data_IF_224224455201
#
_entry.id   IF_224224455201
#
_cell.length_a   1.000
_cell.length_b   1.000
_cell.length_c   1.000
_cell.angle_alpha   90.00
_cell.angle_beta   90.00
_cell.angle_gamma   90.00
#
_symmetry.space_group_name_H-M   'P 1'
#
loop_
_entity.id
_entity.type
_entity.pdbx_description
1 polymer ?
#
# COMPACT_ATOMS: atom_id res chain seq x y z
N UNK A 1 35.24 -75.66 9.47
CA UNK A 1 34.68 -74.63 10.27
C UNK A 1 35.34 -72.97 10.05
N UNK A 2 35.21 -72.47 9.91
CA UNK A 2 35.83 -71.21 9.75
C UNK A 2 35.09 -70.08 9.83
N UNK A 3 36.09 -69.33 11.24
CA UNK A 3 35.48 -68.06 11.72
C UNK A 3 35.67 -66.91 11.07
N UNK A 4 35.16 -65.96 9.84
CA UNK A 4 35.18 -65.42 9.70
C UNK A 4 35.42 -63.95 10.09
N UNK A 5 36.72 -63.32 10.74
CA UNK A 5 36.38 -62.16 11.21
C UNK A 5 36.10 -60.84 10.48
N UNK A 6 35.06 -59.73 11.32
CA UNK A 6 34.69 -58.55 10.27
C UNK A 6 35.59 -57.59 10.94
N UNK A 7 36.72 -57.02 10.44
CA UNK A 7 37.61 -56.25 10.74
C UNK A 7 36.45 -54.78 10.01
N UNK A 8 35.79 -54.34 11.07
CA UNK A 8 34.78 -53.06 10.86
C UNK A 8 36.04 -52.00 10.87
N UNK A 9 36.30 -51.29 9.80
CA UNK A 9 36.91 -50.51 9.45
C UNK A 9 35.93 -48.82 10.03
N UNK A 10 36.09 -48.39 11.15
CA UNK A 10 35.40 -47.45 11.18
C UNK A 10 35.92 -45.92 10.55
N UNK A 11 35.37 -45.73 9.54
CA UNK A 11 35.79 -44.19 8.96
C UNK A 11 35.50 -43.21 9.81
N UNK A 12 36.30 -42.34 10.52
CA UNK A 12 35.88 -41.11 11.31
C UNK A 12 35.76 -40.48 10.66
N UNK A 13 34.77 -39.72 9.63
CA UNK A 13 34.31 -38.68 9.07
C UNK A 13 34.72 -37.83 10.10
N UNK A 14 35.83 -37.05 10.50
CA UNK A 14 35.77 -35.61 11.01
C UNK A 14 35.27 -34.89 10.31
N UNK A 15 33.90 -34.85 10.16
CA UNK A 15 33.22 -33.04 9.92
C UNK A 15 33.82 -31.96 10.68
N UNK A 16 34.95 -32.03 9.88
CA UNK A 16 35.24 -30.14 9.74
C UNK A 16 34.07 -29.19 10.09
N UNK A 17 33.24 -28.78 10.90
CA UNK A 17 32.35 -27.63 10.89
C UNK A 17 33.34 -26.58 11.05
N UNK A 18 33.68 -26.01 9.85
CA UNK A 18 34.26 -24.70 10.05
C UNK A 18 33.06 -24.07 10.71
N UNK A 19 33.39 -24.01 12.23
CA UNK A 19 32.69 -22.61 13.11
C UNK A 19 33.09 -20.95 12.44
N UNK A 20 32.04 -20.83 11.50
CA UNK A 20 32.12 -19.52 11.01
C UNK A 20 31.84 -18.82 12.37
N UNK A 21 33.54 -18.42 12.64
CA UNK A 21 34.01 -17.11 13.42
C UNK A 21 33.68 -16.10 12.84
N UNK A 22 32.75 -14.99 13.70
CA UNK A 22 32.55 -14.01 13.44
C UNK A 22 34.28 -13.07 12.37
N UNK A 23 33.91 -12.54 11.87
CA UNK A 23 35.50 -12.06 11.56
C UNK A 23 36.04 -10.63 11.86
N UNK A 24 34.84 -9.65 12.00
CA UNK A 24 34.72 -8.47 13.01
C UNK A 24 33.70 -8.87 14.21
N UNK A 25 34.14 -8.22 15.22
CA UNK A 25 33.36 -7.70 16.41
C UNK A 25 33.22 -6.77 17.13
N UNK A 26 31.80 -6.32 16.80
CA UNK A 26 31.49 -4.56 17.67
C UNK A 26 31.44 -5.01 19.06
N UNK A 27 31.76 -3.68 19.25
CA UNK A 27 31.69 -3.36 20.82
C UNK A 27 30.76 -3.38 21.67
N UNK A 28 29.34 -2.77 20.33
CA UNK A 28 28.26 -2.87 20.89
C UNK A 28 27.47 -2.78 19.35
N UNK A 29 26.51 -3.56 19.68
CA UNK A 29 25.09 -3.67 18.44
C UNK A 29 24.01 -2.79 18.49
N UNK A 30 23.78 -2.43 20.21
CA UNK A 30 22.55 -1.92 20.34
C UNK A 30 23.28 -0.31 20.85
N UNK A 31 22.07 0.80 20.34
CA UNK A 31 21.98 2.05 20.88
C UNK A 31 20.58 2.35 21.33
N UNK A 32 20.21 3.30 22.52
CA UNK A 32 19.12 3.82 22.58
C UNK A 32 19.19 5.40 22.39
N UNK A 33 18.42 6.04 21.81
CA UNK A 33 19.06 7.60 21.63
C UNK A 33 18.08 8.03 23.05
N UNK A 34 17.16 7.52 23.60
CA UNK A 34 16.46 7.92 24.68
C UNK A 34 15.28 8.50 24.07
N UNK A 35 14.68 9.86 24.02
CA UNK A 35 14.11 10.43 24.45
C UNK A 35 14.30 11.93 23.37
N UNK A 36 14.19 12.05 21.78
CA UNK A 36 14.43 12.75 21.21
C UNK A 36 13.33 13.95 20.93
N UNK A 37 13.56 14.81 20.18
CA UNK A 37 12.61 15.84 19.55
C UNK A 37 12.27 15.80 18.05
N UNK A 38 11.40 15.87 18.05
CA UNK A 38 10.83 15.63 15.77
C UNK A 38 11.45 16.72 15.15
N UNK A 39 11.51 17.83 15.53
CA UNK A 39 12.07 18.87 15.37
C UNK A 39 13.78 18.94 15.62
N UNK A 40 14.59 18.11 16.46
CA UNK A 40 15.56 18.23 17.25
C UNK A 40 16.66 18.27 16.09
N UNK A 41 16.34 17.99 15.02
CA UNK A 41 17.64 17.61 14.17
C UNK A 41 17.66 16.22 14.21
N UNK A 42 18.83 15.61 13.37
CA UNK A 42 19.55 14.32 13.36
C UNK A 42 20.27 13.94 13.92
N UNK A 43 20.08 12.54 15.09
CA UNK A 43 20.46 12.18 16.16
C UNK A 43 21.51 11.46 15.36
N UNK A 44 22.77 10.67 15.69
CA UNK A 44 23.82 10.12 15.60
C UNK A 44 24.37 9.20 16.52
N UNK A 45 24.79 7.98 16.72
CA UNK A 45 25.79 7.35 16.76
C UNK A 45 26.86 6.34 16.05
N UNK A 46 27.38 6.31 16.88
CA UNK A 46 28.74 5.87 16.13
C UNK A 46 29.09 4.34 17.00
N UNK A 47 28.95 3.33 15.56
CA UNK A 47 29.31 1.98 16.64
C UNK A 47 30.90 1.32 15.56
N UNK A 48 32.17 1.07 17.19
CA UNK A 48 33.48 0.54 16.71
C UNK A 48 33.24 -0.76 16.60
N UNK A 49 34.03 -0.77 15.33
CA UNK A 49 34.14 -2.73 15.38
C UNK A 49 35.85 -2.93 15.16
N UNK A 50 36.40 -4.16 15.58
CA UNK A 50 37.56 -4.81 15.38
C UNK A 50 37.58 -5.92 15.05
N UNK A 51 38.24 -5.48 13.55
CA UNK A 51 38.98 -7.13 13.11
C UNK A 51 39.25 -8.00 13.45
N UNK A 52 38.91 -9.09 13.86
CA UNK A 52 39.12 -9.92 14.53
C UNK A 52 39.99 -11.56 14.49
N UNK A 53 39.97 -11.32 12.85
CA UNK A 53 40.44 -12.37 11.90
C UNK A 53 41.38 -11.51 11.81
N UNK A 54 42.75 -12.89 11.14
CA UNK A 54 44.06 -12.85 10.23
C UNK A 54 44.29 -12.12 9.26
N UNK A 55 43.21 -11.90 8.33
CA UNK A 55 43.08 -11.20 7.16
C UNK A 55 42.35 -10.02 7.15
N UNK A 56 42.95 -8.77 6.25
CA UNK A 56 42.53 -7.71 6.44
C UNK A 56 40.32 -7.68 5.78
N UNK A 57 40.10 -7.08 6.09
CA UNK A 57 38.42 -6.94 6.20
C UNK A 57 38.25 -5.74 5.40
N UNK A 58 36.91 -6.03 4.56
CA UNK A 58 36.73 -4.35 4.25
C UNK A 58 35.06 -4.25 4.08
N UNK A 59 34.25 -2.98 4.71
CA UNK A 59 32.51 -3.40 4.78
C UNK A 59 32.49 -2.85 3.57
N UNK A 60 31.94 -3.65 2.86
CA UNK A 60 31.11 -3.53 1.37
C UNK A 60 30.27 -2.79 1.15
N UNK A 61 28.82 -2.66 2.06
CA UNK A 61 27.96 -1.94 2.37
C UNK A 61 27.00 -2.13 3.43
N UNK A 62 26.00 -0.62 3.54
CA UNK A 62 25.35 -0.78 4.44
C UNK A 62 24.04 -1.14 3.84
N UNK A 63 22.88 -1.72 5.08
CA UNK A 63 21.53 -1.46 4.19
C UNK A 63 20.41 -0.95 5.68
N UNK A 64 19.76 -0.53 5.10
CA UNK A 64 19.39 0.46 6.35
C UNK A 64 17.58 0.06 6.67
N UNK A 65 16.90 -0.30 7.38
CA UNK A 65 15.35 -0.76 7.44
C UNK A 65 14.49 0.30 6.71
N UNK A 66 14.76 1.49 7.23
CA UNK A 66 14.07 2.67 6.54
C UNK A 66 14.37 4.12 6.20
N UNK A 67 14.26 4.66 4.93
CA UNK A 67 15.00 5.97 4.31
C UNK A 67 14.88 7.22 5.01
N UNK A 68 14.76 7.00 6.94
CA UNK A 68 15.04 7.86 7.71
C UNK A 68 15.99 7.85 8.39
N UNK A 69 17.17 6.73 7.99
CA UNK A 69 18.60 6.07 8.50
C UNK A 69 19.09 6.35 7.63
N UNK A 70 20.21 6.76 7.82
CA UNK A 70 21.21 6.01 7.02
C UNK A 70 22.71 5.70 7.40
N UNK A 71 23.50 5.33 7.38
CA UNK A 71 24.46 4.62 8.09
C UNK A 71 25.96 5.37 6.97
N UNK A 72 26.98 5.78 7.59
CA UNK A 72 29.00 5.97 7.05
C UNK A 72 29.83 4.95 7.57
N UNK A 73 30.67 4.55 6.94
CA UNK A 73 31.38 3.46 7.44
C UNK A 73 32.83 3.79 7.01
N UNK A 74 33.79 3.21 8.04
CA UNK A 74 35.45 2.80 7.53
C UNK A 74 35.17 2.67 6.00
N UNK A 75 36.07 3.30 4.77
CA UNK A 75 36.22 2.72 3.49
C UNK A 75 37.24 1.86 2.81
N UNK A 76 38.50 2.44 4.11
CA UNK A 76 39.33 1.83 4.26
C UNK A 76 39.69 0.07 4.80
N UNK A 77 40.61 -1.01 4.05
CA UNK A 77 40.68 -2.49 4.81
C UNK A 77 40.96 -1.85 6.22
N UNK A 78 39.96 -2.75 6.92
CA UNK A 78 40.24 -3.20 8.04
C UNK A 78 41.86 -4.13 8.61
N UNK A 79 43.05 -3.77 9.03
CA UNK A 79 43.99 -4.94 9.49
C UNK A 79 43.55 -5.74 10.58
N UNK A 80 44.15 -6.95 10.93
CA UNK A 80 44.02 -7.52 11.60
C UNK A 80 44.50 -6.91 12.81
N UNK A 81 43.50 -7.00 14.19
CA UNK A 81 43.63 -6.35 15.20
C UNK A 81 43.04 -4.24 15.23
N UNK A 82 42.60 -3.99 14.18
CA UNK A 82 42.41 -2.58 13.94
C UNK A 82 40.60 -2.41 13.96
N UNK A 83 40.46 -1.26 14.48
CA UNK A 83 39.26 -0.83 14.93
C UNK A 83 38.73 -0.37 13.20
N UNK A 84 37.79 -0.20 13.23
CA UNK A 84 36.93 1.21 12.53
C UNK A 84 35.20 1.50 13.11
N UNK A 85 34.61 1.90 11.92
CA UNK A 85 33.34 2.51 12.49
C UNK A 85 32.32 2.17 11.64
N UNK A 86 31.38 1.98 12.45
CA UNK A 86 29.53 2.31 11.44
C UNK A 86 29.32 3.55 12.05
N UNK A 87 29.12 4.32 11.62
CA UNK A 87 28.16 5.70 11.90
C UNK A 87 26.79 5.65 11.62
N UNK A 88 25.59 5.60 12.54
CA UNK A 88 24.12 5.51 11.89
C UNK A 88 23.67 6.99 12.64
N UNK A 89 22.77 7.25 11.40
CA UNK A 89 22.17 8.89 11.55
C UNK A 89 20.92 8.64 11.37
N UNK A 90 19.89 8.79 12.67
CA UNK A 90 18.36 8.80 12.06
C UNK A 90 18.26 10.28 12.03
N UNK A 91 16.93 10.48 11.37
CA UNK A 91 16.37 11.61 11.32
C UNK A 91 14.96 11.67 11.59
N UNK A 92 14.68 12.01 12.84
CA UNK A 92 13.37 11.98 13.66
C UNK A 92 12.30 12.69 13.08
N UNK A 93 12.51 14.00 11.42
CA UNK A 93 11.46 14.59 11.34
C UNK A 93 10.48 13.55 10.35
N UNK A 94 9.02 14.04 10.88
CA UNK A 94 7.70 12.75 10.26
C UNK A 94 7.92 11.49 10.68
N UNK A 95 8.54 11.24 11.70
CA UNK A 95 8.57 9.96 12.38
C UNK A 95 7.91 9.74 14.51
N UNK A 96 7.21 10.88 14.44
CA UNK A 96 6.94 10.96 16.00
C UNK A 96 6.82 9.33 16.51
N UNK A 97 6.78 9.24 17.90
CA UNK A 97 6.29 7.90 18.36
C UNK A 97 7.86 6.90 19.04
N UNK A 98 7.42 5.88 19.45
CA UNK A 98 8.20 4.55 19.31
C UNK A 98 9.19 4.28 18.10
N UNK A 99 10.23 3.84 17.83
CA UNK A 99 10.93 3.78 17.03
C UNK A 99 12.32 2.51 17.20
N UNK A 100 12.61 1.73 16.06
CA UNK A 100 13.29 0.53 16.42
C UNK A 100 14.01 1.25 14.81
N UNK A 101 15.33 0.85 14.51
CA UNK A 101 15.67 0.90 13.37
C UNK A 101 17.34 -0.07 12.95
N UNK A 102 16.92 -1.15 11.99
CA UNK A 102 17.98 -1.80 11.98
C UNK A 102 19.11 -1.77 11.11
N UNK A 103 20.45 -1.48 10.88
CA UNK A 103 20.98 -1.40 9.98
C UNK A 103 21.87 -2.56 10.20
N UNK A 104 22.32 -3.19 8.51
CA UNK A 104 22.86 -4.52 8.21
C UNK A 104 24.39 -3.97 7.76
N UNK A 105 25.23 -4.70 8.74
CA UNK A 105 26.36 -4.49 7.58
C UNK A 105 27.14 -5.21 6.62
N UNK A 106 27.50 -5.37 5.79
CA UNK A 106 27.76 -6.30 4.88
C UNK A 106 29.34 -5.97 4.68
N UNK A 107 30.45 -7.52 4.84
CA UNK A 107 31.73 -7.35 4.65
C UNK A 107 32.50 -8.14 3.43
N UNK A 108 33.68 -8.26 3.06
CA UNK A 108 34.08 -8.66 2.12
C UNK A 108 33.69 -9.86 2.43
N UNK A 109 34.00 -10.85 3.24
CA UNK A 109 34.20 -12.22 3.90
C UNK A 109 32.72 -13.12 3.47
N UNK A 110 31.80 -12.63 3.56
CA UNK A 110 30.44 -13.06 2.86
C UNK A 110 29.63 -13.04 4.25
N UNK A 111 28.08 -12.84 3.81
CA UNK A 111 27.14 -12.57 4.42
C UNK A 111 26.98 -12.83 6.46
N UNK A 112 28.24 -12.54 7.04
CA UNK A 112 27.79 -12.57 8.36
C UNK A 112 27.35 -10.53 8.45
N UNK A 113 25.88 -11.05 8.65
CA UNK A 113 24.78 -10.04 8.83
C UNK A 113 24.94 -9.56 10.45
N UNK A 114 25.95 -8.78 10.26
CA UNK A 114 25.94 -8.46 11.79
C UNK A 114 24.76 -6.87 11.73
N UNK A 115 24.11 -6.92 12.21
CA UNK A 115 22.32 -6.37 12.81
C UNK A 115 23.27 -5.00 13.78
N UNK A 116 23.09 -3.71 13.42
CA UNK A 116 22.94 -2.97 14.08
C UNK A 116 21.64 -2.41 14.84
N UNK A 117 21.48 -2.34 16.09
CA UNK A 117 19.99 -1.50 16.04
C UNK A 117 19.98 0.07 17.27
N UNK A 118 19.25 1.11 16.53
CA UNK A 118 18.97 1.96 16.85
C UNK A 118 17.55 1.89 17.87
N UNK A 119 17.28 2.47 19.01
CA UNK A 119 16.10 2.49 19.24
C UNK A 119 15.91 4.05 19.72
N UNK A 120 14.35 4.56 19.99
CA UNK A 120 14.40 5.55 20.96
C UNK A 120 12.74 5.91 20.45
N UNK A 121 12.58 7.02 21.28
CA UNK A 121 11.07 7.76 21.46
C UNK A 121 11.25 9.40 20.98
N UNK A 122 10.59 9.63 19.55
CA UNK A 122 10.44 10.48 19.25
C UNK A 122 9.14 11.53 19.59
N UNK A 123 9.47 12.73 20.26
CA UNK A 123 8.35 13.59 20.91
C UNK A 123 7.75 14.25 19.40
N UNK A 124 6.69 14.45 19.23
CA UNK A 124 5.93 15.43 18.39
C UNK A 124 6.31 16.70 18.19
N UNK A 125 6.55 17.10 17.14
CA UNK A 125 6.49 18.65 17.12
C UNK A 125 4.79 19.28 16.88
N UNK A 126 4.59 20.34 17.25
CA UNK A 126 3.45 21.41 16.79
C UNK A 126 3.43 21.46 15.41
N UNK A 127 2.59 20.83 14.41
CA UNK A 127 2.74 21.32 12.81
C UNK A 127 1.71 22.58 12.94
N UNK A 128 2.32 22.94 11.88
CA UNK A 128 1.71 24.95 11.52
C UNK A 128 0.05 24.34 11.06
N UNK A 129 -0.51 25.40 11.16
CA UNK A 129 -1.94 25.12 10.35
C UNK A 129 -1.78 24.90 9.23
N UNK A 130 -1.09 25.38 8.11
CA UNK A 130 -0.85 24.84 6.95
C UNK A 130 -0.50 23.64 6.39
N UNK A 131 0.27 22.44 7.19
CA UNK A 131 1.10 21.43 7.76
C UNK A 131 -0.02 20.59 8.35
N UNK A 132 -1.08 20.75 9.00
CA UNK A 132 -2.69 20.34 9.32
C UNK A 132 -3.36 20.29 8.49
N UNK A 133 -4.24 21.92 7.91
CA UNK A 133 -4.82 21.74 6.81
C UNK A 133 -4.17 22.58 5.66
N UNK A 134 -3.53 21.59 4.61
CA UNK A 134 -2.47 21.98 3.34
C UNK A 134 -3.53 22.97 2.59
N UNK A 135 -4.75 22.35 2.43
CA UNK A 135 -6.19 22.78 1.26
C UNK A 135 -6.19 23.90 1.59
N UNK A 136 -6.28 25.35 1.17
CA UNK A 136 -7.05 26.34 1.06
C UNK A 136 -8.18 26.10 0.33
N UNK A 137 -9.42 26.13 0.67
CA UNK A 137 -10.21 26.27 -0.44
C UNK A 137 -11.14 27.50 -0.88
N UNK A 138 -10.43 28.68 0.09
CA UNK A 138 -11.40 30.01 0.02
C UNK A 138 -11.88 30.54 1.33
N UNK A 139 -12.44 31.66 0.95
CA UNK A 139 -12.93 32.90 2.22
C UNK A 139 -12.41 32.28 3.83
N UNK A 140 -10.75 32.49 3.48
CA UNK A 140 -10.24 31.95 4.98
C UNK A 140 -10.28 30.66 5.79
N UNK A 141 -10.73 29.80 4.63
CA UNK A 141 -10.80 28.14 4.96
C UNK A 141 -10.22 27.37 4.64
N UNK A 142 -9.51 25.95 5.77
CA UNK A 142 -8.56 25.49 5.06
C UNK A 142 -9.58 23.63 5.35
N UNK A 143 -9.00 23.09 5.00
CA UNK A 143 -9.25 21.25 5.06
C UNK A 143 -8.06 20.57 4.65
N UNK A 144 -7.77 19.54 5.64
CA UNK A 144 -6.95 18.54 5.69
C UNK A 144 -6.56 18.04 4.72
N UNK A 145 -7.95 17.19 3.91
CA UNK A 145 -7.74 16.94 2.46
C UNK A 145 -9.32 17.12 2.16
N UNK A 146 -9.64 17.14 0.28
CA UNK A 146 -10.93 17.57 0.07
C UNK A 146 -11.25 16.18 -0.46
N UNK A 147 -10.93 15.20 -0.19
CA UNK A 147 -11.03 13.99 -1.11
C UNK A 147 -11.11 12.59 0.14
N UNK A 148 -12.41 11.88 0.18
CA UNK A 148 -12.60 10.53 0.78
C UNK A 148 -12.83 9.35 0.53
N UNK A 149 -12.22 7.99 0.93
CA UNK A 149 -12.42 7.12 0.09
C UNK A 149 -13.10 6.35 1.45
N UNK A 150 -14.05 5.60 0.77
CA UNK A 150 -14.71 4.36 1.70
C UNK A 150 -14.32 3.03 1.71
N UNK A 151 -13.62 3.20 0.69
CA UNK A 151 -13.40 1.42 0.04
C UNK A 151 -14.74 0.46 -0.45
N UNK A 152 -15.08 -0.42 0.25
CA UNK A 152 -16.69 -0.88 -0.05
C UNK A 152 -17.93 -0.26 0.49
N UNK A 153 -18.55 0.44 -0.21
CA UNK A 153 -20.10 0.61 -0.28
C UNK A 153 -20.79 -0.48 -0.53
N UNK A 154 -21.37 -0.94 0.82
CA UNK A 154 -22.47 -1.92 1.04
C UNK A 154 -24.10 -1.23 0.36
N UNK A 155 -24.86 -2.00 -0.45
CA UNK A 155 -25.68 -1.53 -0.39
C UNK A 155 -26.92 -1.51 1.07
N UNK A 156 -27.70 -0.19 0.62
CA UNK A 156 -28.96 -0.83 1.90
C UNK A 156 -27.90 -0.13 3.50
N UNK A 157 -26.24 -0.08 2.96
CA UNK A 157 -25.35 0.33 4.57
C UNK A 157 -25.41 1.71 4.28
N UNK A 158 -25.48 2.49 5.36
CA UNK A 158 -24.75 3.52 5.76
C UNK A 158 -23.51 3.30 5.81
N UNK A 159 -22.53 4.50 5.27
CA UNK A 159 -21.33 4.78 5.54
C UNK A 159 -21.01 6.04 6.38
N UNK A 160 -20.65 6.39 7.35
CA UNK A 160 -20.27 7.39 7.60
C UNK A 160 -18.61 7.89 7.90
N UNK A 161 -18.39 8.85 8.01
CA UNK A 161 -17.17 9.88 8.47
C UNK A 161 -16.82 11.10 8.66
N UNK A 162 -15.98 11.38 8.94
CA UNK A 162 -15.79 13.24 9.06
C UNK A 162 -14.61 14.28 8.71
N UNK A 163 -14.29 15.20 8.50
CA UNK A 163 -12.87 15.65 8.48
C UNK A 163 -13.17 16.95 8.69
N UNK A 164 -12.02 17.31 9.02
CA UNK A 164 -11.61 19.09 9.55
C UNK A 164 -11.34 19.74 9.00
N UNK A 165 -11.99 20.96 9.28
CA UNK A 165 -12.31 22.17 8.51
C UNK A 165 -11.42 23.09 9.49
N UNK A 166 -10.68 24.45 9.38
CA UNK A 166 -10.03 24.96 10.30
C UNK A 166 -10.58 26.55 9.22
N UNK A 167 -10.77 27.69 10.67
CA UNK A 167 -11.23 29.16 9.96
C UNK A 167 -9.42 29.42 10.64
N UNK A 168 -8.95 30.19 9.26
CA UNK A 168 -7.80 31.02 9.57
C UNK A 168 -8.47 32.64 9.33
N UNK A 169 -9.11 33.04 9.44
CA UNK A 169 -10.07 34.23 9.27
C UNK A 169 -9.65 34.87 10.85
N UNK A 170 -10.06 36.17 10.79
CA UNK A 170 -10.13 36.88 12.72
C UNK A 170 -11.68 36.90 12.73
N UNK A 171 -12.60 36.70 11.80
CA UNK A 171 -14.19 36.84 11.39
C UNK A 171 -14.83 35.20 11.66
N UNK A 172 -16.26 35.17 12.25
CA UNK A 172 -16.88 33.86 12.58
C UNK A 172 -16.92 33.70 10.74
N UNK A 173 -17.13 32.31 10.13
CA UNK A 173 -17.38 31.94 8.85
C UNK A 173 -18.87 31.38 8.56
N UNK A 174 -19.75 31.38 7.92
CA UNK A 174 -21.00 30.71 8.06
C UNK A 174 -20.41 29.59 6.42
N UNK A 175 -21.14 28.45 6.77
CA UNK A 175 -20.50 26.77 5.97
C UNK A 175 -22.28 26.32 5.91
N UNK A 176 -22.32 26.08 4.32
CA UNK A 176 -23.31 25.32 4.08
C UNK A 176 -22.63 24.42 3.01
N UNK A 177 -23.36 23.39 2.85
CA UNK A 177 -22.94 22.34 1.79
C UNK A 177 -23.93 22.17 0.34
N UNK A 178 -23.20 22.02 -0.99
CA UNK A 178 -24.09 21.81 -1.91
C UNK A 178 -24.00 20.66 -2.37
N UNK A 179 -24.85 19.87 -2.18
CA UNK A 179 -24.88 18.25 -2.56
C UNK A 179 -25.73 18.06 -3.77
N UNK A 180 -25.89 17.67 -4.92
CA UNK A 180 -26.56 17.23 -5.65
C UNK A 180 -26.76 15.63 -5.78
N UNK A 181 -26.35 15.26 -5.00
CA UNK A 181 -26.25 13.19 -4.89
C UNK A 181 -27.27 12.81 -4.42
N UNK A 182 -28.44 12.14 -4.29
CA UNK A 182 -29.17 11.60 -3.12
C UNK A 182 -28.57 10.27 -2.00
N UNK A 183 -27.54 10.19 -2.19
CA UNK A 183 -26.80 9.39 -1.87
C UNK A 183 -25.60 9.73 -0.67
N UNK A 184 -25.86 10.85 -1.04
CA UNK A 184 -24.69 11.39 0.54
C UNK A 184 -25.86 12.59 1.53
N UNK A 185 -25.52 12.37 2.49
CA UNK A 185 -25.88 12.84 3.46
C UNK A 185 -24.38 13.97 4.23
N UNK A 186 -24.85 14.65 4.86
CA UNK A 186 -23.71 16.31 5.52
C UNK A 186 -24.81 17.01 6.41
N UNK A 187 -23.45 16.71 7.36
CA UNK A 187 -23.89 17.30 8.80
C UNK A 187 -22.85 18.64 9.16
N UNK A 188 -22.88 19.91 8.87
CA UNK A 188 -21.74 21.27 8.80
C UNK A 188 -22.64 21.88 9.74
N UNK A 189 -21.50 22.21 10.97
CA UNK A 189 -21.67 23.19 11.78
C UNK A 189 -22.17 25.05 10.99
N UNK A 190 -23.56 25.46 11.60
CA UNK A 190 -24.02 26.69 10.40
C UNK A 190 -22.43 27.64 10.65
N UNK A 191 -21.80 28.14 11.22
CA UNK A 191 -20.72 28.73 11.36
C UNK A 191 -19.31 28.37 12.56
N UNK A 192 -18.25 28.59 11.92
CA UNK A 192 -17.01 28.36 12.03
C UNK A 192 -16.35 29.13 12.75
N UNK A 193 -16.28 29.41 14.05
CA UNK A 193 -15.92 30.54 15.18
C UNK A 193 -14.09 30.82 14.29
N UNK A 194 -13.42 32.63 14.70
CA UNK A 194 -11.84 32.51 14.22
C UNK A 194 -11.41 31.58 14.86
N UNK A 195 -10.14 31.46 13.80
CA UNK A 195 -8.69 30.68 14.18
C UNK A 195 -9.19 29.51 15.35
N UNK A 196 -10.42 28.98 14.31
CA UNK A 196 -11.07 27.76 15.18
C UNK A 196 -11.02 26.50 13.90
N UNK A 197 -10.93 25.21 14.64
CA UNK A 197 -11.06 24.17 13.91
C UNK A 197 -12.40 23.90 13.83
N UNK A 198 -13.14 23.04 13.24
CA UNK A 198 -14.94 22.11 13.10
C UNK A 198 -14.38 21.12 12.74
N UNK A 199 -15.81 20.56 12.59
CA UNK A 199 -16.02 18.76 12.12
C UNK A 199 -16.89 18.75 11.23
N UNK A 200 -17.22 18.47 9.99
CA UNK A 200 -17.97 17.60 9.00
C UNK A 200 -18.37 16.82 9.23
N UNK A 201 -19.68 16.33 9.13
CA UNK A 201 -19.98 14.80 9.34
C UNK A 201 -20.89 14.51 8.21
N UNK A 202 -20.13 13.43 6.91
CA UNK A 202 -21.20 13.09 6.06
C UNK A 202 -20.79 11.61 5.95
N UNK A 203 -22.47 11.50 5.26
CA UNK A 203 -22.73 9.72 5.18
C UNK A 203 -22.65 9.38 3.53
N UNK A 204 -22.29 8.04 3.17
CA UNK A 204 -22.84 7.40 1.95
C UNK A 204 -23.45 6.43 2.36
N UNK A 205 -25.11 6.37 1.02
CA UNK A 205 -25.64 5.32 1.43
C UNK A 205 -26.04 5.06 0.00
N UNK A 206 -25.27 3.84 -0.60
CA UNK A 206 -26.02 2.76 -1.93
C UNK A 206 -27.29 2.35 -1.98
N UNK A 207 -28.51 3.16 -2.08
CA UNK A 207 -29.76 2.30 -2.50
C UNK A 207 -29.66 1.14 -2.92
N UNK A 208 -30.32 0.24 -1.74
CA UNK A 208 -30.54 -1.35 -2.38
C UNK A 208 -31.48 -1.09 -3.43
N UNK A 209 -31.20 -2.32 -4.41
CA UNK A 209 -31.81 -2.64 -5.97
C UNK A 209 -31.55 -1.24 -6.90
N UNK A 210 -30.61 0.03 -6.81
CA UNK A 210 -29.99 0.97 -6.91
C UNK A 210 -29.49 0.69 -8.85
N UNK A 211 -28.84 -0.56 -8.24
CA UNK A 211 -28.29 -1.45 -9.93
C UNK A 211 -26.57 -0.37 -9.71
N UNK A 212 -26.54 -0.07 -9.08
CA UNK A 212 -25.56 0.94 -8.73
C UNK A 212 -24.10 0.21 -8.46
N UNK A 213 -23.29 -0.57 -9.58
CA UNK A 213 -21.83 -1.34 -8.85
C UNK A 213 -20.81 -0.93 -9.35
N UNK A 214 -19.56 -0.92 -8.79
CA UNK A 214 -17.97 -0.57 -8.89
C UNK A 214 -17.63 0.26 -8.52
N UNK A 215 -17.22 0.91 -9.23
CA UNK A 215 -15.93 2.45 -8.68
C UNK A 215 -17.34 3.45 -8.83
N UNK A 216 -17.33 4.22 -7.94
CA UNK A 216 -18.14 5.24 -7.78
C UNK A 216 -17.73 6.91 -6.84
N UNK A 217 -18.25 7.58 -7.86
CA UNK A 217 -17.52 9.17 -7.69
C UNK A 217 -18.44 10.19 -7.26
N UNK A 218 -18.67 10.68 -5.90
CA UNK A 218 -19.64 11.43 -5.83
C UNK A 218 -19.07 12.69 -5.46
N UNK A 219 -19.30 14.34 -6.00
CA UNK A 219 -18.79 15.26 -5.75
C UNK A 219 -19.80 16.37 -4.56
N UNK A 220 -19.06 16.62 -3.89
CA UNK A 220 -20.34 17.70 -2.97
C UNK A 220 -19.56 19.47 -2.83
N UNK A 221 -20.10 20.46 -2.94
CA UNK A 221 -19.20 21.06 -2.83
C UNK A 221 -19.51 22.67 -1.22
N UNK A 222 -18.39 22.68 -0.69
CA UNK A 222 -18.74 23.67 0.82
C UNK A 222 -18.83 24.93 -0.03
N UNK A 223 -19.55 25.54 0.88
CA UNK A 223 -20.24 27.37 0.40
C UNK A 223 -19.53 28.06 1.85
N UNK A 224 -18.63 28.92 1.68
CA UNK A 224 -18.20 29.61 2.79
C UNK A 224 -18.74 31.33 2.29
N UNK A 225 -19.64 31.50 3.54
CA UNK A 225 -19.92 33.18 3.47
C UNK A 225 -21.12 33.12 2.25
N UNK A 226 -21.75 32.41 1.51
CA UNK A 226 -22.47 32.34 0.88
C UNK A 226 -21.84 32.15 -0.62
N UNK A 227 -20.88 31.55 -0.77
CA UNK A 227 -19.24 31.59 -1.91
C UNK A 227 -19.08 30.03 -2.48
N UNK A 228 -19.49 29.38 -3.33
CA UNK A 228 -18.51 27.70 -3.71
C UNK A 228 -17.39 27.71 -3.87
N UNK A 229 -16.70 27.09 -3.09
CA UNK A 229 -15.32 27.01 -2.45
C UNK A 229 -14.56 26.57 -4.02
N UNK A 230 -13.67 26.63 -4.31
CA UNK A 230 -12.57 26.52 -5.04
C UNK A 230 -12.09 25.03 -5.58
N UNK A 231 -12.59 23.70 -4.96
CA UNK A 231 -12.60 22.41 -5.19
C UNK A 231 -13.61 21.53 -4.81
N UNK A 232 -14.06 20.92 -5.21
CA UNK A 232 -15.46 19.85 -4.74
C UNK A 232 -14.40 19.03 -3.58
N UNK A 233 -15.59 18.18 -2.23
CA UNK A 233 -15.14 17.34 -1.85
C UNK A 233 -15.42 15.86 -2.42
N UNK A 234 -14.55 15.06 -2.63
CA UNK A 234 -14.61 14.00 -3.56
C UNK A 234 -14.71 12.86 -2.61
N UNK A 235 -15.71 11.77 -2.68
CA UNK A 235 -16.00 10.72 -1.70
C UNK A 235 -16.09 9.66 -2.85
N UNK A 236 -15.11 8.83 -2.78
CA UNK A 236 -15.03 7.82 -3.51
C UNK A 236 -15.45 6.29 -2.67
N UNK A 237 -15.77 5.36 -4.00
CA UNK A 237 -15.72 4.04 -3.15
C UNK A 237 -16.18 2.90 -4.32
N UNK A 238 -16.27 1.67 -3.54
CA UNK A 238 -16.82 0.73 -4.35
C UNK A 238 -18.18 0.08 -4.22
N UNK A 239 -18.87 0.26 -4.81
CA UNK A 239 -20.38 -0.24 -4.66
C UNK A 239 -20.64 -1.82 -5.05
N UNK A 240 -21.04 -2.30 -3.97
CA UNK A 240 -21.26 -3.89 -4.05
C UNK A 240 -22.62 -4.04 -3.36
N UNK A 241 -22.94 -5.65 -3.36
CA UNK A 241 -24.06 -6.08 -2.60
C UNK A 241 -23.88 -6.46 -0.78
N UNK A 242 -24.90 -5.85 -0.60
CA UNK A 242 -24.77 -6.61 0.85
C UNK A 242 -24.42 -7.77 1.35
N UNK A 243 -23.22 -7.49 2.07
CA UNK A 243 -22.70 -8.85 2.70
C UNK A 243 -23.18 -9.17 4.05
N UNK A 244 -23.72 -10.59 4.08
CA UNK A 244 -24.13 -11.17 5.42
C UNK A 244 -22.94 -11.35 6.24
N UNK A 245 -22.14 -10.76 7.33
CA UNK A 245 -21.57 -11.48 8.35
C UNK A 245 -21.20 -12.58 8.43
N UNK A 246 -22.42 -12.89 8.89
CA UNK A 246 -23.29 -14.30 8.98
C UNK A 246 -23.05 -15.78 8.22
N UNK A 247 -22.91 -15.41 6.75
CA UNK A 247 -22.96 -16.13 5.94
C UNK A 247 -22.25 -17.49 5.93
N UNK A 248 -22.67 -18.58 5.75
CA UNK A 248 -21.94 -19.64 5.54
C UNK A 248 -20.71 -19.81 4.29
N UNK A 249 -19.55 -20.36 4.84
CA UNK A 249 -18.87 -20.43 3.86
C UNK A 249 -18.71 -20.52 2.57
N UNK A 250 -19.80 -21.36 1.90
CA UNK A 250 -20.49 -22.03 1.08
C UNK A 250 -21.01 -21.05 0.29
N UNK A 251 -21.34 -19.88 -0.11
CA UNK A 251 -22.57 -18.91 -0.42
C UNK A 251 -21.88 -19.31 -2.12
N UNK A 252 -21.76 -18.24 -2.34
CA UNK A 252 -20.97 -17.89 -3.85
C UNK A 252 -19.47 -17.84 -3.63
N UNK A 253 -18.40 -18.47 -5.09
CA UNK A 253 -17.17 -18.18 -4.64
C UNK A 253 -16.73 -17.79 -6.34
N UNK A 254 -16.10 -16.70 -6.32
CA UNK A 254 -15.56 -16.41 -7.59
C UNK A 254 -14.22 -17.10 -7.61
N UNK A 255 -13.53 -17.76 -8.83
CA UNK A 255 -12.14 -18.23 -8.98
C UNK A 255 -12.06 -17.94 -10.43
N UNK A 256 -10.68 -17.48 -10.51
CA UNK A 256 -9.85 -17.42 -12.11
C UNK A 256 -9.55 -17.90 -12.35
N UNK A 257 -9.33 -18.34 -13.91
CA UNK A 257 -8.02 -19.49 -14.42
C UNK A 257 -6.40 -18.55 -14.39
N UNK A 258 -6.58 -17.37 -14.55
CA UNK A 258 -5.18 -16.55 -14.09
C UNK A 258 -5.75 -14.39 -13.35
N UNK A 259 -4.50 -14.22 -12.38
CA UNK A 259 -4.77 -13.01 -12.57
C UNK A 259 -4.00 -12.24 -13.52
N UNK A 260 -3.34 -12.21 -14.45
CA UNK A 260 -2.32 -11.62 -15.78
C UNK A 260 -2.62 -12.16 -16.86
N UNK A 261 -3.11 -11.25 -17.63
CA UNK A 261 -3.64 -11.15 -18.92
C UNK A 261 -2.28 -10.37 -20.23
N UNK A 262 -1.08 -11.16 -20.15
CA UNK A 262 -0.18 -10.42 -20.78
C UNK A 262 -0.79 -10.53 -22.46
N UNK A 263 -0.97 -9.88 -23.25
CA UNK A 263 -0.87 -9.44 -24.89
C UNK A 263 0.73 -9.68 -25.43
N UNK A 264 2.16 -9.40 -24.73
CA UNK A 264 3.23 -9.25 -24.89
C UNK A 264 3.50 -8.16 -25.68
N UNK A 265 4.01 -8.38 -26.62
CA UNK A 265 4.75 -6.97 -27.60
C UNK A 265 3.92 -7.03 -28.68
N UNK A 266 3.07 -6.28 -29.27
CA UNK A 266 2.06 -6.18 -30.35
C UNK A 266 2.40 -4.72 -31.16
N UNK A 267 2.43 -4.79 -32.56
CA UNK A 267 2.05 -3.38 -33.18
C UNK A 267 0.67 -2.96 -33.20
N UNK A 268 0.97 -1.32 -33.23
CA UNK A 268 -0.26 -1.19 -33.06
C UNK A 268 -0.96 -1.16 -34.20
N UNK A 269 -0.76 -1.60 -35.59
CA UNK A 269 -1.50 -1.49 -36.57
C UNK A 269 -2.09 -3.36 -36.82
N UNK A 270 -2.03 -3.99 -36.08
CA UNK A 270 -2.62 -5.82 -36.10
C UNK A 270 -3.77 -6.05 -35.72
N UNK A 271 -4.77 -4.77 -35.60
CA UNK A 271 -6.06 -4.75 -35.04
C UNK A 271 -6.23 -5.17 -33.88
N UNK A 272 -7.30 -5.71 -33.79
CA UNK A 272 -8.07 -5.90 -31.79
C UNK A 272 -7.68 -7.24 -31.81
N UNK A 273 -6.80 -7.51 -30.27
CA UNK A 273 -6.23 -8.88 -30.56
C UNK A 273 -7.31 -8.99 -28.68
N UNK A 274 -7.78 -10.26 -28.28
CA UNK A 274 -7.99 -11.10 -27.31
C UNK A 274 -7.99 -12.05 -27.11
N UNK A 275 -7.62 -11.80 -25.46
CA UNK A 275 -7.73 -13.51 -24.38
C UNK A 275 -8.81 -13.61 -23.86
N UNK A 276 -8.93 -14.77 -23.70
CA UNK A 276 -9.81 -15.64 -22.81
C UNK A 276 -9.63 -16.12 -21.21
N UNK A 277 -10.47 -15.75 -20.07
CA UNK A 277 -10.25 -15.98 -18.89
C UNK A 277 -11.56 -16.54 -19.18
N UNK A 278 -11.51 -18.08 -18.06
CA UNK A 278 -12.76 -18.84 -17.35
C UNK A 278 -12.64 -18.10 -15.55
N UNK A 279 -13.92 -17.89 -15.76
CA UNK A 279 -14.40 -17.59 -14.47
C UNK A 279 -15.37 -18.76 -14.16
N UNK A 280 -14.80 -19.05 -12.72
CA UNK A 280 -15.75 -20.64 -12.23
C UNK A 280 -16.34 -20.28 -10.92
N UNK A 281 -17.56 -20.37 -10.54
CA UNK A 281 -18.15 -20.47 -9.69
C UNK A 281 -18.05 -22.09 -8.58
N UNK A 282 -16.94 -21.56 -7.66
CA UNK A 282 -16.82 -22.52 -7.04
C UNK A 282 -17.77 -23.06 -5.55
N UNK A 283 -18.31 -22.12 -5.29
CA UNK A 283 -19.52 -22.24 -4.58
C UNK A 283 -20.77 -23.21 -4.42
N UNK A 284 -21.23 -23.25 -3.67
CA UNK A 284 -22.98 -23.33 -3.63
C UNK A 284 -24.00 -23.06 -4.12
N UNK A 285 -24.11 -21.36 -4.08
CA UNK A 285 -24.68 -20.55 -4.38
C UNK A 285 -24.96 -19.83 -5.93
N UNK A 286 -25.73 -19.51 -6.48
CA UNK A 286 -25.82 -18.91 -7.90
C UNK A 286 -24.80 -17.55 -7.84
N UNK A 287 -23.63 -17.76 -8.70
CA UNK A 287 -22.57 -16.25 -8.90
C UNK A 287 -23.12 -15.08 -9.69
N UNK A 288 -23.08 -14.05 -9.25
CA UNK A 288 -23.68 -13.04 -10.26
C UNK A 288 -22.38 -11.98 -10.51
N UNK A 289 -22.38 -11.89 -11.74
CA UNK A 289 -21.64 -11.13 -12.37
C UNK A 289 -21.93 -9.35 -12.41
N UNK A 290 -21.65 -8.91 -11.58
CA UNK A 290 -22.72 -7.44 -11.39
C UNK A 290 -22.20 -6.30 -12.45
N UNK A 291 -20.59 -6.25 -12.51
CA UNK A 291 -20.02 -5.46 -13.72
C UNK A 291 -18.71 -5.40 -13.81
N UNK A 292 -18.57 -5.37 -15.01
CA UNK A 292 -17.15 -5.75 -15.42
C UNK A 292 -16.80 -3.94 -16.05
N UNK A 293 -15.27 -3.92 -15.18
CA UNK A 293 -14.49 -2.55 -14.94
C UNK A 293 -13.03 -2.44 -16.05
N UNK A 294 -13.51 -1.78 -16.54
CA UNK A 294 -11.99 -1.32 -17.22
C UNK A 294 -11.88 0.22 -17.96
N UNK A 295 -10.72 0.94 -17.25
CA UNK A 295 -11.32 2.52 -17.48
C UNK A 295 -10.35 3.28 -18.43
N UNK A 296 -9.95 1.83 -19.13
CA UNK A 296 -9.09 2.69 -20.26
C UNK A 296 -9.42 2.66 -21.87
N UNK A 297 -9.42 3.79 -22.35
CA UNK A 297 -9.64 3.41 -23.55
C UNK A 297 -8.56 2.90 -24.39
N UNK A 298 -9.31 1.49 -25.34
CA UNK A 298 -8.63 0.88 -26.33
C UNK A 298 -8.69 -0.57 -25.28
N UNK A 299 -9.29 -0.95 -24.53
CA UNK A 299 -9.55 -2.07 -24.04
C UNK A 299 -11.05 -1.98 -23.84
N UNK A 300 -11.90 -3.68 -23.72
CA UNK A 300 -13.06 -3.80 -23.73
C UNK A 300 -12.92 -5.11 -22.82
N UNK A 301 -13.64 -5.28 -21.87
CA UNK A 301 -14.23 -6.70 -20.59
C UNK A 301 -15.66 -7.58 -21.32
N UNK A 302 -15.91 -8.13 -21.43
CA UNK A 302 -17.00 -8.77 -22.12
C UNK A 302 -17.30 -10.19 -21.39
N UNK A 303 -18.30 -10.55 -20.72
CA UNK A 303 -18.46 -11.70 -20.43
C UNK A 303 -19.50 -12.84 -21.17
N UNK A 304 -19.21 -14.03 -21.92
CA UNK A 304 -19.81 -14.59 -22.81
C UNK A 304 -20.75 -15.68 -22.18
N UNK A 305 -22.25 -14.82 -22.77
CA UNK A 305 -23.78 -15.85 -21.88
C UNK A 305 -24.06 -14.88 -20.92
N UNK A 306 -25.08 -15.23 -20.00
CA UNK A 306 -25.38 -14.66 -18.85
C UNK A 306 -24.77 -14.12 -17.73
N UNK A 307 -25.15 -13.22 -17.40
CA UNK A 307 -24.70 -12.94 -15.94
C UNK A 307 -24.19 -13.98 -14.96
N UNK A 308 -25.08 -15.13 -14.67
CA UNK A 308 -25.33 -15.87 -13.37
C UNK A 308 -24.33 -17.21 -14.23
N UNK A 309 -23.27 -17.52 -12.70
CA UNK A 309 -22.65 -18.50 -12.91
C UNK A 309 -23.60 -19.82 -11.66
N UNK A 310 -24.12 -20.97 -12.30
CA UNK A 310 -24.75 -21.55 -11.21
C UNK A 310 -23.10 -22.40 -10.90
N UNK A 311 -23.92 -23.35 -9.91
CA UNK A 311 -22.69 -24.30 -8.64
C UNK A 311 -22.22 -24.91 -9.53
N UNK A 312 -20.60 -24.46 -9.59
CA UNK A 312 -19.65 -25.49 -10.32
C UNK A 312 -19.66 -24.90 -11.93
N UNK A 313 -20.59 -23.98 -11.93
CA UNK A 313 -20.43 -24.03 -13.51
C UNK A 313 -19.38 -22.55 -13.29
N UNK A 314 -19.01 -22.21 -15.04
CA UNK A 314 -18.29 -21.35 -15.67
C UNK A 314 -18.52 -20.38 -16.47
N UNK A 315 -18.24 -19.60 -16.95
CA UNK A 315 -18.19 -18.56 -18.10
C UNK A 315 -17.06 -18.65 -18.81
N UNK A 316 -16.70 -17.84 -19.84
CA UNK A 316 -15.73 -17.29 -20.81
C UNK A 316 -15.90 -15.73 -20.50
N UNK A 317 -14.86 -14.77 -19.58
CA UNK A 317 -14.59 -13.44 -19.71
C UNK A 317 -13.89 -13.07 -20.88
N UNK A 318 -13.84 -12.44 -22.03
CA UNK A 318 -12.94 -11.99 -23.40
C UNK A 318 -12.65 -10.53 -23.12
N UNK A 319 -11.78 -10.39 -23.01
CA UNK A 319 -10.65 -9.13 -23.04
C UNK A 319 -9.93 -9.07 -24.10
N UNK A 320 -10.21 -7.61 -24.65
CA UNK A 320 -9.77 -7.58 -26.25
C UNK A 320 -9.14 -6.58 -26.11
N UNK A 321 -8.05 -5.91 -26.78
CA UNK A 321 -7.20 -4.89 -27.00
C UNK A 321 -7.44 -3.97 -28.33
N UNK A 322 -7.61 -2.94 -28.34
CA UNK A 322 -7.21 -2.36 -29.66
C UNK A 322 -5.69 -1.80 -29.77
N UNK A 323 -4.85 -1.74 -30.32
CA UNK A 323 -3.76 -1.29 -29.94
C UNK A 323 -3.51 0.14 -31.00
N UNK A 324 -4.11 0.22 -31.72
CA UNK A 324 -3.95 1.44 -32.36
C UNK A 324 -4.91 2.76 -31.49
N UNK A 325 -5.27 1.88 -30.09
CA UNK A 325 -5.95 3.17 -29.39
C UNK A 325 -4.74 3.49 -28.23
N UNK A 326 -4.15 2.33 -28.12
CA UNK A 326 -3.08 2.79 -26.62
C UNK A 326 -2.00 3.60 -26.91
N UNK A 327 -1.07 4.13 -25.99
CA UNK A 327 0.14 4.89 -26.08
C UNK A 327 1.32 3.78 -26.48
N UNK A 328 2.13 4.23 -27.09
CA UNK A 328 3.76 3.35 -27.55
C UNK A 328 4.01 3.08 -25.95
N UNK A 329 5.04 2.01 -26.30
CA UNK A 329 5.20 1.60 -25.02
C UNK A 329 4.31 0.60 -24.00
N UNK A 330 4.92 0.52 -22.62
CA UNK A 330 4.19 -0.45 -21.79
C UNK A 330 2.98 0.27 -21.38
N UNK A 331 2.06 -0.71 -21.58
CA UNK A 331 0.76 -0.27 -21.04
C UNK A 331 0.14 -1.64 -19.86
N UNK A 332 -0.07 -0.92 -18.75
CA UNK A 332 -0.52 -1.70 -17.85
C UNK A 332 -2.15 -1.11 -17.14
N UNK A 333 -3.22 -2.22 -17.25
CA UNK A 333 -4.48 -1.44 -16.84
C UNK A 333 -4.78 -2.90 -15.91
N UNK A 334 -5.73 -1.90 -15.34
CA UNK A 334 -6.63 -2.78 -14.11
C UNK A 334 -8.20 -2.99 -14.48
N UNK A 335 -8.51 -4.72 -14.68
CA UNK A 335 -9.77 -5.26 -14.96
C UNK A 335 -9.95 -5.73 -13.54
N UNK A 336 -11.69 -4.82 -12.93
CA UNK A 336 -11.74 -4.99 -12.04
C UNK A 336 -13.35 -6.07 -12.62
N UNK A 337 -13.46 -7.24 -11.63
CA UNK A 337 -15.03 -8.02 -11.77
C UNK A 337 -15.85 -8.09 -10.56
N UNK A 338 -16.71 -7.00 -10.26
CA UNK A 338 -17.54 -7.13 -8.95
C UNK A 338 -18.89 -8.18 -9.42
N UNK A 339 -18.72 -8.75 -8.25
CA UNK A 339 -19.88 -10.24 -8.26
C UNK A 339 -20.71 -9.95 -7.10
N UNK A 340 -21.24 -10.92 -6.99
CA UNK A 340 -22.28 -11.33 -5.27
C UNK A 340 -21.51 -12.06 -4.29
N UNK A 341 -20.25 -12.44 -4.70
CA UNK A 341 -19.05 -13.11 -3.53
C UNK A 341 -19.20 -12.23 -2.55
N UNK A 342 -19.43 -13.07 -1.88
CA UNK A 342 -19.24 -12.28 -0.21
C UNK A 342 -17.99 -11.59 0.64
N UNK A 343 -17.07 -13.24 -0.39
CA UNK A 343 -15.82 -12.78 0.55
C UNK A 343 -14.80 -11.85 -0.59
N UNK A 344 -14.75 -12.21 -1.46
CA UNK A 344 -14.33 -11.32 -2.83
C UNK A 344 -15.15 -10.87 -3.67
N UNK A 345 -15.93 -9.83 -3.00
CA UNK A 345 -17.00 -8.88 -4.02
C UNK A 345 -16.16 -8.16 -5.20
N UNK A 346 -15.06 -7.93 -5.12
CA UNK A 346 -14.23 -7.28 -6.50
C UNK A 346 -12.66 -7.92 -6.75
N UNK A 347 -12.97 -8.91 -7.40
CA UNK A 347 -11.47 -9.16 -8.09
C UNK A 347 -10.72 -8.35 -9.23
N UNK A 348 -9.51 -8.41 -8.81
CA UNK A 348 -9.35 -7.51 -9.85
C UNK A 348 -7.84 -8.10 -10.48
N UNK A 349 -7.91 -8.11 -11.54
CA UNK A 349 -7.16 -8.59 -13.20
C UNK A 349 -5.59 -7.68 -13.30
N UNK A 350 -4.77 -7.83 -13.70
CA UNK A 350 -3.77 -7.05 -14.67
C UNK A 350 -3.86 -7.07 -16.20
N UNK A 351 -3.87 -6.22 -16.86
CA UNK A 351 -3.73 -6.62 -18.16
C UNK A 351 -2.38 -5.46 -18.81
N UNK A 352 -1.95 -6.56 -19.60
CA UNK A 352 -0.48 -5.63 -19.84
C UNK A 352 -0.40 -6.32 -21.61
N UNK A 353 0.19 -4.82 -21.65
CA UNK A 353 0.39 -4.84 -23.47
C UNK A 353 1.85 -3.96 -23.63
N UNK A 354 2.71 -4.10 -24.51
CA UNK A 354 4.04 -3.33 -24.86
C UNK A 354 3.53 -3.00 -26.37
N UNK A 355 3.44 -1.64 -26.58
CA UNK A 355 2.68 -1.42 -28.01
C UNK A 355 4.08 -0.63 -28.97
N UNK A 356 4.04 -1.49 -30.26
CA UNK A 356 5.08 -1.07 -30.67
C UNK A 356 4.36 -0.38 -32.12
N UNK A 357 5.48 0.24 -32.61
CA UNK A 357 4.94 1.08 -33.77
C UNK A 357 5.07 0.06 -35.24
#
# INVERSE_FOLDING_TARGET
MKKLSYIVVTLLFTLNYGILSAQINFEENFYDFGVIAEDGGSVEHIFYLRNISKKPVVIVSTHTSCGCTKAEFSRKPIMPDSTAFVKVIFNPMNYPGAFARKVTVVTSEGALEERLLVKGVVTPRRKSIEEQYPIEIGGGVRVATNAHSFGYLEHGKMKQSTFEIYNESDKAVAITIENGHSELEFYAPQQILPRSESVVSFGCLIPENSGVYGSVAYSAWLVVNGKKVRYPFIINGLAIDSRDENANNLSQMIVISEKMIKFGAVKCNVGKLSHEVILRNEGEGVLEIRKLEIDKDGFVARLEGDSTIEAGGKRVLKVEIDPSRLPFGAVVERLRIVSNDPKMPVLSMRVTAIIEQ
#
